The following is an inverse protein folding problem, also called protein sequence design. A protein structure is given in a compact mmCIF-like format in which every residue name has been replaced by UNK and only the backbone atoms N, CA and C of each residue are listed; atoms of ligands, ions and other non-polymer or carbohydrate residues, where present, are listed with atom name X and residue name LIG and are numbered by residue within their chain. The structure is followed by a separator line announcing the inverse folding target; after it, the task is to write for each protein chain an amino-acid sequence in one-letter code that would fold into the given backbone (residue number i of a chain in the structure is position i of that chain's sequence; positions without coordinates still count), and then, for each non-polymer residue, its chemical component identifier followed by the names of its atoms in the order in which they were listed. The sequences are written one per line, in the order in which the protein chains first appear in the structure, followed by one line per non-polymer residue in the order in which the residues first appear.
data_IF_703201421462
#
_entry.id   IF_703201421462
#
_cell.length_a   1.000
_cell.length_b   1.000
_cell.length_c   1.000
_cell.angle_alpha   90.00
_cell.angle_beta   90.00
_cell.angle_gamma   90.00
#
_symmetry.space_group_name_H-M   'P 1'
#
loop_
_entity.id
_entity.type
_entity.pdbx_description
1 polymer ?
#
# COMPACT_ATOMS: atom_id res chain seq x y z
N UNK A 1 -4.68 6.38 13.38
CA UNK A 1 -5.14 5.16 13.98
C UNK A 1 -3.63 4.57 13.33
N UNK A 2 -2.90 4.41 14.23
CA UNK A 2 -0.88 4.09 13.85
C UNK A 2 -0.62 2.89 13.25
N UNK A 3 -1.82 1.20 13.59
CA UNK A 3 -1.20 0.14 13.12
C UNK A 3 -1.80 -0.05 11.48
N UNK A 4 -2.52 0.30 10.86
CA UNK A 4 -2.88 0.46 9.32
C UNK A 4 -1.93 1.02 8.80
N UNK A 5 -1.92 2.48 9.06
CA UNK A 5 -1.46 3.48 8.85
C UNK A 5 0.36 3.04 8.60
N UNK A 6 0.88 1.80 9.54
CA UNK A 6 2.28 1.68 9.60
C UNK A 6 2.14 0.51 8.24
N UNK A 7 1.22 -0.07 8.70
CA UNK A 7 1.46 -1.15 7.43
C UNK A 7 1.63 -1.10 6.26
N UNK A 8 0.24 -0.17 5.76
CA UNK A 8 0.43 0.02 4.83
C UNK A 8 1.59 1.02 3.95
N UNK A 9 1.87 2.17 4.91
CA UNK A 9 3.40 2.47 4.56
C UNK A 9 4.34 1.67 4.45
N UNK A 10 4.61 0.34 5.46
CA UNK A 10 5.58 -0.72 5.01
C UNK A 10 5.35 -1.72 3.88
N UNK A 11 3.91 -1.79 3.02
CA UNK A 11 3.67 -2.16 1.69
C UNK A 11 4.61 -1.19 0.70
N UNK A 12 4.00 0.18 0.91
CA UNK A 12 4.50 0.66 -0.19
C UNK A 12 6.25 1.49 -0.31
N UNK A 13 6.39 1.48 1.19
CA UNK A 13 8.29 1.03 1.44
C UNK A 13 8.29 -0.30 0.38
N UNK A 14 8.13 -0.86 0.98
CA UNK A 14 9.21 -2.61 -0.31
C UNK A 14 8.96 -2.51 -1.55
N UNK A 15 8.76 -1.66 -2.13
CA UNK A 15 8.46 -1.22 -3.92
C UNK A 15 9.77 -0.19 -3.67
N UNK A 16 10.21 0.61 -2.41
CA UNK A 16 11.81 1.20 -2.93
C UNK A 16 12.74 0.36 -2.85
N UNK A 17 13.04 -0.65 -3.08
CA UNK A 17 13.59 -2.12 -2.79
C UNK A 17 13.74 -2.41 -4.51
N UNK A 18 14.97 -3.13 -5.00
CA UNK A 18 15.36 -3.50 -6.21
C UNK A 18 15.47 -4.75 -6.46
N UNK A 19 15.97 -5.53 -5.39
CA UNK A 19 15.61 -7.11 -5.93
C UNK A 19 14.65 -7.45 -5.61
N UNK A 20 13.78 -8.46 -6.43
CA UNK A 20 12.68 -9.27 -6.11
C UNK A 20 12.39 -9.61 -4.71
N UNK A 21 13.89 -10.27 -4.31
CA UNK A 21 13.49 -10.81 -3.35
C UNK A 21 13.51 -10.18 -2.16
N UNK A 22 14.19 -9.02 -2.19
CA UNK A 22 14.09 -7.86 -1.60
C UNK A 22 12.82 -7.69 -0.77
N UNK A 23 11.93 -7.33 -2.53
CA UNK A 23 10.49 -6.38 -2.28
C UNK A 23 9.69 -7.65 -1.20
N UNK A 24 9.72 -9.15 -1.54
CA UNK A 24 9.17 -10.28 -1.24
C UNK A 24 9.28 -10.19 0.24
N UNK A 25 10.30 -10.10 0.95
CA UNK A 25 11.07 -10.17 2.16
C UNK A 25 10.61 -9.03 2.74
N UNK A 26 10.33 -7.68 2.54
CA UNK A 26 9.50 -6.51 3.26
C UNK A 26 8.13 -6.94 2.96
N UNK A 27 7.84 -7.12 2.22
CA UNK A 27 6.14 -7.08 1.89
C UNK A 27 5.64 -8.04 2.97
N UNK A 28 6.53 -9.62 3.40
CA UNK A 28 5.74 -10.64 4.21
C UNK A 28 5.95 -9.95 5.86
N UNK A 29 6.68 -8.42 6.24
CA UNK A 29 6.48 -8.33 7.54
C UNK A 29 5.22 -7.63 7.83
N UNK A 30 4.48 -7.37 6.31
CA UNK A 30 2.81 -6.37 6.76
C UNK A 30 1.79 -7.45 6.14
N UNK A 31 2.12 -8.10 5.19
CA UNK A 31 1.30 -8.65 4.52
C UNK A 31 1.33 -10.31 4.71
N UNK A 32 0.51 -11.12 4.84
CA UNK A 32 0.39 -12.39 4.65
C UNK A 32 -0.47 -12.97 3.82
N UNK A 33 -0.57 -14.71 3.50
CA UNK A 33 -1.54 -15.08 3.06
C UNK A 33 -1.32 -15.21 1.48
N UNK A 34 -2.50 -15.19 0.65
CA UNK A 34 -2.88 -14.99 -0.72
C UNK A 34 -2.92 -13.47 -1.29
N UNK A 35 -2.71 -12.79 -0.35
CA UNK A 35 -2.97 -11.01 -0.23
C UNK A 35 -1.48 -10.76 -0.82
N UNK A 36 -0.36 -11.33 -0.52
CA UNK A 36 0.84 -11.04 -0.13
C UNK A 36 1.25 -11.43 -1.84
N UNK A 37 0.96 -12.43 -2.52
CA UNK A 37 1.71 -12.66 -3.95
C UNK A 37 0.31 -11.48 -4.77
N UNK A 38 -1.00 -11.30 -4.37
CA UNK A 38 -1.35 -10.17 -5.04
C UNK A 38 -1.07 -9.36 -5.47
N UNK A 39 -0.80 -8.49 -4.19
CA UNK A 39 -0.01 -7.67 -3.70
C UNK A 39 1.27 -6.98 -4.67
N UNK A 40 2.39 -8.02 -4.59
CA UNK A 40 3.33 -8.00 -5.23
C UNK A 40 3.32 -8.14 -6.48
N UNK A 41 2.41 -8.97 -7.05
CA UNK A 41 2.20 -9.03 -8.88
C UNK A 41 1.55 -7.96 -9.17
N UNK A 42 0.94 -7.14 -8.91
CA UNK A 42 0.06 -6.02 -8.72
C UNK A 42 1.10 -4.83 -9.14
N UNK A 43 2.24 -4.71 -7.89
CA UNK A 43 2.76 -3.83 -7.82
C UNK A 43 4.00 -3.95 -9.24
N UNK A 44 4.30 -5.33 -9.18
CA UNK A 44 5.39 -5.54 -10.32
C UNK A 44 5.26 -5.07 -11.75
N UNK A 45 3.76 -5.11 -12.03
CA UNK A 45 3.23 -5.02 -13.71
C UNK A 45 3.91 -3.21 -13.53
N UNK A 46 3.20 -2.79 -12.79
CA UNK A 46 3.13 -1.21 -12.43
C UNK A 46 4.46 -0.70 -12.13
N UNK A 47 5.63 -1.03 -12.04
CA UNK A 47 7.21 -0.97 -11.72
C UNK A 47 7.55 -1.36 -13.02
N UNK A 48 7.98 -2.32 -13.63
CA UNK A 48 8.12 -2.79 -14.59
C UNK A 48 7.86 -1.61 -15.80
N UNK A 49 6.44 -1.28 -16.11
CA UNK A 49 6.35 0.12 -17.39
C UNK A 49 7.25 1.44 -16.62
N UNK A 50 7.53 1.64 -15.44
CA UNK A 50 8.11 2.89 -14.95
C UNK A 50 9.50 2.83 -15.33
N UNK A 51 10.49 1.38 -14.97
CA UNK A 51 11.89 0.89 -15.51
C UNK A 51 12.36 0.88 -16.99
N UNK A 52 11.03 0.62 -17.73
CA UNK A 52 11.06 0.57 -18.95
C UNK A 52 11.81 1.84 -19.51
N UNK A 53 11.25 3.51 -19.43
CA UNK A 53 11.17 4.46 -19.14
C UNK A 53 12.46 5.11 -18.64
N UNK A 54 13.61 4.33 -17.91
CA UNK A 54 14.63 5.12 -16.91
C UNK A 54 14.00 5.97 -15.87
N UNK A 55 12.87 5.32 -15.49
CA UNK A 55 12.39 6.68 -14.71
C UNK A 55 12.06 5.64 -12.90
N UNK A 56 11.79 6.49 -11.80
CA UNK A 56 12.31 6.13 -10.62
C UNK A 56 11.09 6.72 -9.76
N UNK A 57 10.03 5.28 -9.60
CA UNK A 57 8.89 5.81 -8.77
C UNK A 57 9.67 5.43 -7.38
N UNK A 58 8.86 6.41 -6.30
CA UNK A 58 9.07 6.73 -4.96
C UNK A 58 7.82 7.03 -4.34
N UNK A 59 7.02 6.41 -3.55
CA UNK A 59 6.20 6.81 -2.79
C UNK A 59 6.77 7.57 -1.50
N UNK A 60 6.08 9.26 -1.43
CA UNK A 60 6.53 9.79 -0.30
C UNK A 60 6.01 10.14 0.86
N UNK A 61 4.24 9.94 0.94
CA UNK A 61 3.41 10.46 1.62
C UNK A 61 2.24 8.71 1.60
N UNK A 62 1.48 8.80 2.85
CA UNK A 62 0.46 7.99 2.86
C UNK A 62 -0.41 8.71 4.16
N UNK A 63 -1.13 8.93 3.64
CA UNK A 63 -2.46 10.11 4.79
C UNK A 63 -3.62 9.32 4.85
N UNK A 64 -3.59 8.75 6.30
CA UNK A 64 -5.12 8.35 6.28
C UNK A 64 -6.17 9.25 6.38
N UNK A 65 -7.21 9.42 5.41
CA UNK A 65 -8.17 10.27 5.86
C UNK A 65 -9.35 9.95 6.69
N UNK A 66 -10.19 8.76 6.40
CA UNK A 66 -10.93 8.53 7.74
C UNK A 66 -11.03 6.75 7.65
N UNK A 67 -10.75 6.43 8.67
CA UNK A 67 -11.15 5.19 9.44
C UNK A 67 -11.68 4.59 10.15
N UNK A 68 -12.52 3.45 9.69
CA UNK A 68 -13.55 2.75 11.06
C UNK A 68 -13.21 1.32 11.19
N UNK A 69 -13.11 0.89 12.26
CA UNK A 69 -12.38 -0.53 12.87
C UNK A 69 -13.65 -1.01 13.13
N UNK A 70 -13.62 -2.27 13.55
CA UNK A 70 -15.00 -3.04 13.94
C UNK A 70 -13.40 -5.13 14.42
N UNK A 71 -14.10 -5.93 14.87
CA UNK A 71 -13.96 -7.20 15.15
C UNK A 71 -14.08 -7.84 13.87
N UNK A 72 -12.91 -8.46 13.31
CA UNK A 72 -13.43 -9.43 12.36
C UNK A 72 -13.78 -10.73 12.55
N UNK A 73 -15.28 -11.10 12.35
CA UNK A 73 -16.03 -11.58 12.96
C UNK A 73 -15.04 -13.55 11.88
N UNK A 74 -13.98 -13.61 11.58
CA UNK A 74 -13.12 -15.00 11.17
C UNK A 74 -12.25 -15.02 12.12
N UNK A 75 -11.92 -14.09 13.03
CA UNK A 75 -10.68 -14.41 14.13
C UNK A 75 -10.89 -13.82 15.71
N UNK A 76 -10.51 -14.46 16.54
CA UNK A 76 -11.07 -13.67 18.13
C UNK A 76 -10.16 -12.22 17.98
N UNK A 77 -8.68 -12.29 17.58
CA UNK A 77 -7.74 -11.10 17.61
C UNK A 77 -7.75 -10.24 15.90
N UNK A 78 -8.99 -10.60 15.22
CA UNK A 78 -8.41 -9.69 13.90
C UNK A 78 -9.63 -8.69 13.70
N UNK A 79 -8.79 -7.69 13.34
CA UNK A 79 -9.47 -6.34 13.05
C UNK A 79 -10.28 -6.32 11.32
N UNK A 80 -10.98 -5.88 11.03
CA UNK A 80 -12.00 -5.16 10.13
C UNK A 80 -11.53 -3.79 10.04
N UNK A 81 -10.93 -3.25 8.96
CA UNK A 81 -11.32 -1.50 8.80
C UNK A 81 -12.01 -1.45 7.65
N UNK A 82 -12.74 -0.60 8.00
CA UNK A 82 -13.14 0.18 6.49
C UNK A 82 -12.33 2.01 6.07
N UNK A 83 -11.45 1.55 5.56
CA UNK A 83 -10.67 2.79 5.33
C UNK A 83 -10.66 3.65 3.89
N UNK A 84 -10.08 5.19 4.44
CA UNK A 84 -9.84 5.74 3.21
C UNK A 84 -8.43 6.41 3.42
N UNK A 85 -7.75 6.35 2.67
CA UNK A 85 -6.11 6.86 2.49
C UNK A 85 -5.85 7.35 1.02
N UNK A 86 -4.62 9.02 1.07
CA UNK A 86 -4.36 9.05 -0.26
C UNK A 86 -2.98 8.31 -0.34
N UNK A 87 -2.37 8.20 -0.99
CA UNK A 87 -0.87 7.73 -1.77
C UNK A 87 -0.36 8.74 -2.26
N UNK A 88 0.83 9.23 -2.32
CA UNK A 88 1.44 9.88 -3.35
C UNK A 88 2.58 9.84 -3.63
N UNK A 89 3.03 9.89 -4.98
CA UNK A 89 3.94 9.40 -5.02
C UNK A 89 4.98 10.34 -6.07
N UNK A 90 5.96 9.85 -6.04
CA UNK A 90 6.92 10.58 -7.25
C UNK A 90 7.45 9.47 -8.31
N UNK A 91 7.51 9.91 -9.78
CA UNK A 91 8.48 9.57 -10.55
C UNK A 91 9.29 10.48 -11.54
N UNK A 92 10.41 10.03 -10.97
CA UNK A 92 11.68 11.20 -11.88
C UNK A 92 12.20 10.33 -13.24
N UNK A 93 12.48 11.26 -13.83
CA UNK A 93 13.61 11.16 -14.95
C UNK A 93 14.50 12.22 -15.32
N UNK A 94 15.25 12.07 -16.19
CA UNK A 94 16.12 13.53 -16.19
C UNK A 94 15.99 14.86 -16.83
N UNK A 95 15.73 15.73 -16.05
CA UNK A 95 15.08 16.85 -16.26
C UNK A 95 13.73 17.13 -15.67
N UNK A 96 12.88 15.92 -15.43
CA UNK A 96 11.49 16.22 -14.82
C UNK A 96 11.17 15.33 -13.40
N UNK A 97 10.32 15.51 -12.71
CA UNK A 97 9.89 14.67 -11.58
C UNK A 97 8.13 15.07 -11.75
N UNK A 98 7.56 13.67 -11.94
CA UNK A 98 6.18 13.68 -12.24
C UNK A 98 5.02 13.09 -10.50
N UNK A 99 4.76 14.53 -9.95
CA UNK A 99 3.77 13.73 -9.05
C UNK A 99 2.54 12.92 -9.28
N UNK A 100 2.24 12.00 -8.72
CA UNK A 100 0.93 11.49 -8.53
C UNK A 100 0.07 11.23 -7.13
N UNK A 101 -0.73 11.34 -7.00
CA UNK A 101 -1.66 11.02 -5.63
C UNK A 101 -2.92 10.63 -5.90
N UNK A 102 -3.10 9.79 -5.63
CA UNK A 102 -4.63 8.49 -5.46
C UNK A 102 -5.05 8.56 -4.21
N UNK A 103 -6.17 8.70 -4.08
CA UNK A 103 -7.00 7.96 -2.97
C UNK A 103 -7.46 6.79 -2.81
N UNK A 104 -7.86 6.05 -2.05
CA UNK A 104 -8.15 4.80 -2.28
C UNK A 104 -9.50 4.67 -0.68
N UNK A 105 -10.24 3.82 -1.50
CA UNK A 105 -11.35 3.30 -0.01
C UNK A 105 -11.18 1.89 -0.21
N UNK A 106 -11.32 1.13 1.30
CA UNK A 106 -10.76 -0.21 1.03
C UNK A 106 -11.81 -0.78 2.44
N UNK A 107 -11.93 -2.16 2.50
CA UNK A 107 -11.98 -2.98 3.36
C UNK A 107 -10.83 -3.90 3.68
N UNK A 108 -10.36 -3.76 4.86
CA UNK A 108 -8.84 -4.24 5.15
C UNK A 108 -9.08 -5.29 6.48
N UNK A 109 -8.78 -6.18 6.16
CA UNK A 109 -8.46 -7.52 6.99
C UNK A 109 -6.91 -7.54 7.93
N UNK A 110 -7.01 -6.80 9.35
CA UNK A 110 -5.51 -7.51 9.99
C UNK A 110 -5.75 -8.54 11.06
N UNK A 111 -4.84 -9.49 11.21
CA UNK A 111 -5.06 -10.58 12.11
C UNK A 111 -3.23 -10.52 12.28
N UNK A 112 -2.76 -10.96 13.68
CA UNK A 112 -1.81 -12.09 13.88
C UNK A 112 -1.44 -12.73 13.52
N UNK A 113 -0.51 -12.77 12.61
CA UNK A 113 0.45 -13.85 11.66
C UNK A 113 1.69 -13.88 12.62
N UNK A 114 1.60 -15.29 13.64
CA UNK A 114 3.14 -15.74 14.24
C UNK A 114 3.42 -14.42 14.74
N UNK A 115 2.59 -14.24 15.48
CA UNK A 115 2.86 -12.97 16.28
C UNK A 115 3.03 -11.82 16.07
N UNK A 116 2.83 -11.31 14.64
CA UNK A 116 2.87 -10.42 13.99
C UNK A 116 1.46 -9.54 13.26
N UNK A 117 1.42 -8.65 13.70
CA UNK A 117 -0.01 -7.92 12.93
C UNK A 117 0.45 -7.76 11.76
N UNK A 118 -0.06 -8.91 10.74
CA UNK A 118 -0.29 -8.56 9.29
C UNK A 118 -1.63 -8.02 8.48
N UNK A 119 -1.75 -7.46 7.47
CA UNK A 119 -3.19 -7.71 6.42
C UNK A 119 -2.70 -8.62 5.91
N UNK A 120 -4.22 -9.12 6.18
CA UNK A 120 -4.41 -10.83 5.28
C UNK A 120 -5.44 -10.76 4.54
N UNK A 121 -6.38 -9.83 4.51
CA UNK A 121 -7.36 -9.41 3.34
C UNK A 121 -7.60 -7.78 2.82
N UNK A 122 -7.72 -7.63 1.65
CA UNK A 122 -8.03 -6.36 1.28
C UNK A 122 -9.10 -6.10 0.18
N UNK A 123 -10.05 -5.56 0.20
CA UNK A 123 -11.28 -5.47 -0.88
C UNK A 123 -10.90 -4.12 -1.33
N UNK A 124 -10.50 -3.88 -2.33
CA UNK A 124 -10.55 -2.28 -3.00
C UNK A 124 -12.14 -1.53 -3.55
N UNK A 125 -12.71 -0.82 -2.71
CA UNK A 125 -14.00 -0.32 -2.87
C UNK A 125 -14.00 0.66 -4.20
N UNK A 126 -13.01 1.99 -3.87
CA UNK A 126 -12.73 2.68 -5.19
C UNK A 126 -10.96 3.19 -5.05
N UNK A 127 -10.92 3.57 -6.38
CA UNK A 127 -9.56 4.04 -6.41
C UNK A 127 -9.75 5.24 -7.28
N UNK A 128 -9.28 6.93 -7.22
CA UNK A 128 -9.29 7.94 -7.87
C UNK A 128 -8.53 8.90 -8.08
N UNK A 129 -7.41 8.82 -8.94
CA UNK A 129 -6.48 9.65 -8.90
C UNK A 129 -6.98 11.27 -8.73
N UNK A 130 -6.40 11.86 -7.98
CA UNK A 130 -6.82 13.20 -7.26
C UNK A 130 -5.66 13.97 -7.59
N UNK A 131 -5.40 15.37 -8.22
CA UNK A 131 -4.62 16.42 -8.09
C UNK A 131 -3.81 16.83 -7.25
N UNK A 132 -2.63 16.22 -6.67
CA UNK A 132 -1.41 16.58 -5.86
C UNK A 132 -1.42 18.16 -5.90
N UNK A 133 -1.59 19.07 -6.31
CA UNK A 133 -1.73 20.25 -5.92
C UNK A 133 -3.32 21.22 -5.84
N UNK A 134 -3.71 20.45 -5.73
CA UNK A 134 -5.66 20.59 -5.64
C UNK A 134 -5.75 21.19 -3.70
N UNK A 135 -6.01 22.23 -3.88
CA UNK A 135 -6.22 22.82 -2.73
C UNK A 135 -7.25 22.00 -1.30
N UNK A 136 -6.70 21.91 -0.50
CA UNK A 136 -7.72 20.63 0.26
C UNK A 136 -9.03 21.73 1.04
#
# INVERSE_FOLDING_TARGET
MILLESLLKNIYRSFDFREEDDVYDRLTTSVSGDLLSKVYLQNRKSLVVTQAGGARARVSEINILDVQVSPSGGSPMGLAFHATWTAQGTVGHWGHIHTRKNQYEANILVEPVDGVWKITGLELLDEKRIDPYGKR
#
